data_IF_298580108257
#
_entry.id   IF_298580108257
#
_cell.length_a   1.000
_cell.length_b   1.000
_cell.length_c   1.000
_cell.angle_alpha   90.00
_cell.angle_beta   90.00
_cell.angle_gamma   90.00
#
_symmetry.space_group_name_H-M   'P 1'
#
loop_
_entity.id
_entity.type
_entity.pdbx_description
1 polymer ?
#
# COMPACT_ATOMS: atom_id res chain seq x y z
N UNK A 1 6.39 -11.65 -11.83
CA UNK A 1 5.59 -11.57 -12.00
C UNK A 1 5.61 -9.73 -11.75
N UNK A 2 5.06 -8.82 -12.94
CA UNK A 2 4.41 -7.12 -12.38
C UNK A 2 4.13 -7.07 -10.78
N UNK A 3 4.64 -6.04 -10.12
CA UNK A 3 4.26 -5.89 -8.58
C UNK A 3 2.54 -4.82 -9.04
N UNK A 4 2.03 -4.74 -10.59
CA UNK A 4 1.41 -4.08 -11.13
C UNK A 4 0.09 -4.17 -10.62
N UNK A 5 -0.50 -5.35 -10.95
CA UNK A 5 -2.00 -5.76 -10.48
C UNK A 5 -2.16 -5.68 -9.37
N UNK A 6 -1.42 -5.85 -7.92
CA UNK A 6 -1.43 -5.68 -7.00
C UNK A 6 -1.92 -4.00 -6.32
N UNK A 7 -0.47 -3.03 -6.98
CA UNK A 7 -0.66 -1.92 -6.84
C UNK A 7 -2.03 -1.05 -7.78
N UNK A 8 -2.25 -2.06 -8.60
CA UNK A 8 -4.19 -0.84 -9.08
C UNK A 8 -5.24 -1.70 -8.16
N UNK A 9 -5.06 -2.70 -7.72
CA UNK A 9 -5.94 -3.32 -6.69
C UNK A 9 -6.12 -2.59 -5.37
N UNK A 10 -4.92 -2.13 -4.69
CA UNK A 10 -4.49 -1.03 -3.79
C UNK A 10 -5.41 0.11 -4.01
N UNK A 11 -4.84 0.82 -5.19
CA UNK A 11 -5.28 2.00 -5.54
C UNK A 11 -7.10 2.38 -5.76
N UNK A 12 -7.09 0.88 -6.88
CA UNK A 12 -8.69 1.48 -6.91
C UNK A 12 -9.86 1.09 -5.49
N UNK A 13 -9.02 0.38 -4.73
CA UNK A 13 -10.30 -0.02 -3.27
C UNK A 13 -9.90 1.20 -2.49
N UNK A 14 -8.59 2.20 -2.41
CA UNK A 14 -8.74 3.43 -1.89
C UNK A 14 -9.43 4.64 -2.41
N UNK A 15 -9.21 4.56 -3.96
CA UNK A 15 -10.35 5.47 -5.00
C UNK A 15 -12.01 4.86 -4.69
N UNK A 16 -12.56 4.10 -4.35
CA UNK A 16 -13.78 3.47 -3.96
C UNK A 16 -13.86 4.33 -2.75
N UNK A 17 -13.04 3.40 -2.23
CA UNK A 17 -13.58 4.32 -0.11
C UNK A 17 -13.64 5.93 -0.20
N UNK A 18 -12.84 7.13 -0.67
CA UNK A 18 -12.98 7.89 -1.14
C UNK A 18 -13.81 8.60 -1.72
N UNK A 19 -14.46 7.98 -2.75
CA UNK A 19 -15.83 8.09 -3.88
C UNK A 19 -17.12 7.75 -3.09
N UNK A 20 -16.95 6.86 -2.13
CA UNK A 20 -18.18 6.25 -1.58
C UNK A 20 -18.57 5.41 -2.10
N UNK A 21 -18.05 4.82 -2.97
CA UNK A 21 -18.15 3.69 -4.10
C UNK A 21 -17.98 2.14 -3.17
N UNK A 22 -18.61 1.21 -3.52
CA UNK A 22 -18.40 -0.04 -3.40
C UNK A 22 -16.94 -1.01 -3.54
N UNK A 23 -16.36 -1.67 -2.52
CA UNK A 23 -15.05 -1.97 -2.95
C UNK A 23 -14.88 -2.74 -4.10
N UNK A 24 -13.62 -2.68 -5.04
CA UNK A 24 -14.09 -3.37 -5.89
C UNK A 24 -13.64 -4.90 -6.00
N UNK A 25 -14.32 -5.84 -6.77
CA UNK A 25 -14.05 -7.15 -6.81
C UNK A 25 -12.39 -7.74 -6.80
N UNK A 26 -12.14 -8.71 -6.12
CA UNK A 26 -10.47 -8.87 -6.28
C UNK A 26 -10.17 -9.78 -7.83
N UNK A 27 -11.74 -10.21 -8.55
CA UNK A 27 -11.27 -11.08 -9.50
C UNK A 27 -10.77 -10.61 -11.09
N UNK A 28 -10.75 -9.08 -10.78
CA UNK A 28 -10.75 -8.07 -12.11
C UNK A 28 -8.97 -8.41 -11.72
N UNK A 29 -8.63 -8.39 -11.19
CA UNK A 29 -6.97 -8.40 -11.13
C UNK A 29 -6.35 -9.87 -11.05
N UNK A 30 -4.94 -9.94 -11.90
CA UNK A 30 -3.97 -10.83 -11.96
C UNK A 30 -2.99 -11.04 -10.29
N UNK A 31 -3.63 -11.39 -9.14
CA UNK A 31 -2.93 -11.59 -7.79
C UNK A 31 -3.25 -13.24 -7.64
N UNK A 32 -1.89 -13.72 -6.81
CA UNK A 32 -1.92 -14.50 -6.34
C UNK A 32 -2.55 -14.63 -4.92
N UNK A 33 -2.44 -15.91 -4.52
CA UNK A 33 -3.18 -16.36 -3.34
C UNK A 33 -2.67 -15.51 -2.09
N UNK A 34 -1.32 -15.23 -2.20
CA UNK A 34 -0.99 -14.84 -1.36
C UNK A 34 -1.37 -12.80 -0.97
N UNK A 35 -1.01 -12.00 -2.37
CA UNK A 35 -1.61 -11.13 -2.63
C UNK A 35 -3.11 -10.56 -2.12
N UNK A 36 -3.76 -11.61 -2.64
CA UNK A 36 -5.55 -11.76 -2.78
C UNK A 36 -5.88 -11.78 -0.84
N UNK A 37 -4.72 -12.38 -0.32
CA UNK A 37 -5.13 -12.60 1.43
C UNK A 37 -4.53 -11.60 2.07
N UNK A 38 -3.30 -10.44 1.77
CA UNK A 38 -2.53 -9.42 2.09
C UNK A 38 -3.79 -8.27 2.23
N UNK A 39 -4.28 -8.25 0.52
CA UNK A 39 -5.37 -7.48 0.40
C UNK A 39 -6.71 -7.53 0.97
N UNK A 40 -7.34 -8.67 1.32
CA UNK A 40 -8.59 -8.70 1.79
C UNK A 40 -8.31 -8.55 3.52
N UNK A 41 -7.15 -9.15 4.28
CA UNK A 41 -6.93 -8.84 5.85
C UNK A 41 -6.35 -7.80 6.00
N UNK A 42 -6.16 -6.65 5.08
CA UNK A 42 -5.59 -5.34 5.46
C UNK A 42 -4.60 -5.56 6.33
N UNK A 43 -3.32 -6.80 5.91
CA UNK A 43 -2.29 -6.85 6.22
C UNK A 43 -1.18 -5.93 5.81
N UNK A 44 -1.08 -4.76 6.33
CA UNK A 44 -0.01 -3.86 5.68
C UNK A 44 1.49 -4.46 5.76
N UNK A 45 2.09 -5.48 6.62
CA UNK A 45 3.23 -5.77 6.43
C UNK A 45 3.44 -6.55 4.93
N UNK A 46 2.42 -7.75 4.82
CA UNK A 46 2.03 -8.70 3.23
C UNK A 46 2.45 -7.80 2.87
N UNK A 47 1.62 -6.65 2.13
CA UNK A 47 1.42 -5.64 1.25
C UNK A 47 3.13 -5.07 1.31
N UNK A 48 3.56 -4.88 2.19
CA UNK A 48 4.93 -4.62 2.01
C UNK A 48 5.85 -5.57 2.01
N UNK A 49 6.08 -6.37 1.90
CA UNK A 49 6.89 -8.01 1.56
C UNK A 49 6.21 -7.93 0.14
N UNK A 50 5.32 -8.05 -0.10
CA UNK A 50 5.09 -8.13 -1.34
C UNK A 50 5.14 -7.04 -2.78
N UNK A 51 5.99 -6.33 -2.09
CA UNK A 51 6.47 -4.72 -2.65
C UNK A 51 5.68 -3.80 -3.36
N UNK A 52 3.92 -3.20 -2.36
CA UNK A 52 3.50 -2.65 -2.95
C UNK A 52 4.50 -0.73 -2.08
N UNK A 53 4.10 0.09 -3.19
CA UNK A 53 4.81 0.99 -3.21
C UNK A 53 4.45 1.81 -1.48
N UNK A 54 5.45 2.44 -1.10
CA UNK A 54 5.14 3.17 0.49
C UNK A 54 3.67 4.11 0.28
N UNK A 55 3.97 5.03 -0.70
CA UNK A 55 2.62 5.71 -0.78
C UNK A 55 1.07 5.40 -1.09
N UNK A 56 1.00 4.33 -1.62
CA UNK A 56 0.08 3.69 -1.62
C UNK A 56 -0.56 2.92 -0.17
N UNK A 57 0.61 2.48 0.39
CA UNK A 57 0.29 1.78 1.72
C UNK A 57 0.49 2.78 2.69
N UNK A 58 0.86 4.07 3.20
CA UNK A 58 0.51 5.21 3.76
C UNK A 58 -0.76 5.83 3.65
N UNK A 59 -1.21 5.36 2.33
CA UNK A 59 -2.81 5.88 2.05
C UNK A 59 -3.82 4.60 2.80
N UNK A 60 -3.40 3.49 2.53
CA UNK A 60 -3.82 2.19 3.07
C UNK A 60 -4.19 2.08 4.52
N UNK A 61 -2.82 2.50 5.21
CA UNK A 61 -2.91 2.39 6.46
C UNK A 61 -3.61 3.56 6.69
N UNK A 62 -3.88 4.76 6.48
CA UNK A 62 -5.05 5.30 6.92
C UNK A 62 -6.43 5.50 6.81
N UNK A 63 -6.96 4.93 5.25
CA UNK A 63 -8.45 3.53 5.16
C UNK A 63 -8.56 2.83 6.22
N UNK A 64 -7.64 2.20 7.26
CA UNK A 64 -7.20 1.10 7.60
C UNK A 64 -7.83 1.99 9.25
N UNK A 65 -7.74 3.17 9.34
CA UNK A 65 -7.99 3.57 10.42
C UNK A 65 -6.35 3.87 11.38
N UNK A 66 -5.51 3.44 10.88
CA UNK A 66 -3.96 3.33 11.53
C UNK A 66 -3.64 4.85 11.54
N UNK A 67 -3.13 5.29 12.40
CA UNK A 67 -2.50 7.13 12.29
C UNK A 67 -1.03 7.15 11.35
N UNK A 68 -0.90 8.26 11.19
CA UNK A 68 0.84 8.15 10.42
C UNK A 68 1.58 7.74 11.79
N UNK A 69 1.75 7.74 12.83
CA UNK A 69 2.59 6.57 14.13
C UNK A 69 2.64 5.95 14.04
N UNK A 70 1.23 4.80 14.03
CA UNK A 70 1.21 3.62 14.18
C UNK A 70 1.78 3.08 12.79
N UNK A 71 1.59 3.75 11.74
CA UNK A 71 2.51 2.84 10.28
C UNK A 71 4.06 3.40 10.39
N UNK A 72 4.30 4.36 11.28
CA UNK A 72 6.17 4.60 11.21
C UNK A 72 6.68 3.28 12.13
N UNK A 73 5.53 3.57 13.09
CA UNK A 73 6.33 1.74 13.95
C UNK A 73 5.89 0.64 13.48
N UNK A 74 5.37 0.33 12.92
CA UNK A 74 5.03 -0.88 11.82
C UNK A 74 6.55 -1.18 10.86
N UNK A 75 6.74 0.00 10.10
CA UNK A 75 8.03 0.64 9.56
C UNK A 75 8.95 0.32 9.75
N UNK A 76 9.35 0.70 11.27
CA UNK A 76 10.89 1.25 11.91
C UNK A 76 11.55 -0.05 11.73
N UNK A 77 11.33 -1.25 11.79
CA UNK A 77 12.38 -3.21 10.93
C UNK A 77 12.22 -3.16 9.83
N UNK A 78 11.74 -2.57 8.78
CA UNK A 78 11.53 -2.50 7.39
C UNK A 78 12.56 -1.52 6.91
N UNK A 79 13.40 -1.54 5.96
CA UNK A 79 14.73 -0.94 5.66
C UNK A 79 14.63 0.41 5.35
N UNK A 80 15.57 1.26 5.92
CA UNK A 80 15.98 2.39 6.10
C UNK A 80 15.66 3.14 4.74
N UNK A 81 14.50 4.10 5.48
CA UNK A 81 13.66 5.09 4.44
C UNK A 81 14.65 5.58 3.57
N UNK A 82 14.67 5.93 2.35
CA UNK A 82 16.22 6.57 1.38
C UNK A 82 15.62 8.18 1.09
N UNK A 83 15.90 8.92 2.16
CA UNK A 83 15.49 10.26 2.04
C UNK A 83 16.02 10.59 0.21
N UNK A 84 15.36 10.62 -0.21
CA UNK A 84 15.85 11.16 -1.65
C UNK A 84 16.12 12.45 -1.42
N UNK A 85 17.45 12.72 -1.87
CA UNK A 85 17.80 14.21 -1.84
C UNK A 85 17.16 14.95 -3.11
N UNK A 86 16.67 15.73 -2.72
CA UNK A 86 16.54 16.73 -3.96
C UNK A 86 17.30 17.30 -4.99
N UNK A 87 17.20 17.47 -6.74
CA UNK A 87 18.25 18.05 -7.02
C UNK A 87 18.38 19.33 -6.68
N UNK A 88 17.19 19.93 -6.28
CA UNK A 88 17.21 21.08 -6.01
C UNK A 88 17.74 21.78 -4.66
N UNK A 89 18.05 20.62 -3.88
CA UNK A 89 18.48 21.23 -2.45
C UNK A 89 20.26 21.22 -2.47
N UNK A 90 20.67 20.85 -3.77
CA UNK A 90 22.17 20.83 -3.89
C UNK A 90 22.73 22.11 -4.63
N UNK A 91 22.35 23.51 -3.46
CA UNK A 91 22.99 24.52 -3.52
C UNK A 91 23.62 25.52 -2.48
#
# INVERSE_FOLDING_TARGET
MSAYALQRAVFDRLRAGERGRPEPSDDGYELSGAERAALRGRDLRALTLLGVHPVLLNAFARSCGITRDGYRAMLTGTAAAVEGSPRWRAS
#
